data_IF_079640836799
#
_entry.id   IF_079640836799
#
_cell.length_a   1.000
_cell.length_b   1.000
_cell.length_c   1.000
_cell.angle_alpha   90.00
_cell.angle_beta   90.00
_cell.angle_gamma   90.00
#
_symmetry.space_group_name_H-M   'P 1'
#
loop_
_entity.id
_entity.type
_entity.pdbx_description
1 polymer ?
#
# COMPACT_ATOMS: atom_id res chain seq x y z
N UNK A 1 -6.70 36.65 -20.63
CA UNK A 1 -7.17 36.73 -22.22
C UNK A 1 -5.67 36.24 -22.46
N UNK A 2 -5.38 34.70 -22.62
CA UNK A 2 -4.36 33.78 -23.22
C UNK A 2 -4.91 32.97 -23.91
N UNK A 3 -4.89 32.82 -24.75
CA UNK A 3 -5.79 31.82 -26.02
C UNK A 3 -4.72 30.51 -26.07
N UNK A 4 -4.88 29.19 -25.82
CA UNK A 4 -4.35 28.24 -25.41
C UNK A 4 -5.53 26.65 -26.82
N UNK A 5 -4.53 27.55 -27.67
CA UNK A 5 -4.81 26.63 -29.32
C UNK A 5 -4.45 24.81 -28.92
N UNK A 6 -5.71 24.50 -29.10
CA UNK A 6 -5.43 22.70 -28.81
C UNK A 6 -4.83 22.82 -30.65
N UNK A 7 -3.84 22.30 -31.03
CA UNK A 7 -3.83 21.84 -32.37
C UNK A 7 -3.78 20.64 -32.60
N UNK A 8 -5.08 20.42 -33.25
CA UNK A 8 -5.36 18.99 -33.53
C UNK A 8 -4.66 18.62 -35.45
N UNK A 9 -3.55 17.56 -34.82
CA UNK A 9 -3.12 17.20 -36.56
C UNK A 9 -2.54 16.39 -36.28
N UNK A 10 -4.02 15.33 -36.27
CA UNK A 10 -3.27 14.56 -37.76
C UNK A 10 -1.79 13.51 -37.96
N UNK A 11 -2.23 12.64 -37.54
CA UNK A 11 -1.04 11.42 -37.78
C UNK A 11 -1.82 10.30 -38.77
N UNK A 12 -1.28 10.29 -39.83
CA UNK A 12 -1.52 9.47 -40.81
C UNK A 12 -1.31 7.95 -40.78
N UNK A 13 -2.02 6.82 -41.45
CA UNK A 13 -2.43 5.39 -41.63
C UNK A 13 -0.77 4.98 -42.05
N UNK A 14 -0.20 4.35 -41.66
CA UNK A 14 1.02 3.86 -42.15
C UNK A 14 1.10 2.28 -41.24
N UNK A 15 2.00 1.28 -42.18
CA UNK A 15 1.46 -0.36 -41.25
C UNK A 15 2.29 -0.79 -40.05
N UNK A 16 1.31 -1.91 -39.89
CA UNK A 16 2.23 -2.98 -39.27
C UNK A 16 3.35 -2.80 -38.00
N UNK A 17 2.54 -3.43 -36.79
CA UNK A 17 3.42 -3.47 -35.30
C UNK A 17 2.52 -3.50 -34.12
N UNK A 18 2.37 -4.53 -33.58
CA UNK A 18 1.81 -4.95 -32.78
C UNK A 18 2.57 -4.80 -31.56
N UNK A 19 2.54 -3.57 -30.68
CA UNK A 19 3.32 -3.02 -29.63
C UNK A 19 1.91 -1.81 -28.69
N UNK A 20 1.09 -2.45 -27.87
CA UNK A 20 0.67 -2.36 -26.85
C UNK A 20 1.09 -1.01 -26.46
N UNK A 21 0.94 0.41 -27.07
CA UNK A 21 1.48 1.07 -26.30
C UNK A 21 0.35 1.47 -24.81
N UNK A 22 0.63 1.01 -23.63
CA UNK A 22 0.33 0.88 -22.51
C UNK A 22 0.16 2.66 -22.10
N UNK A 23 -1.26 3.27 -22.49
CA UNK A 23 -1.47 4.26 -21.81
C UNK A 23 -1.26 4.05 -19.99
N UNK A 24 -0.76 5.29 -19.75
CA UNK A 24 -0.21 5.12 -17.55
C UNK A 24 -1.79 4.71 -17.22
N UNK A 25 -2.88 4.82 -17.79
CA UNK A 25 -3.99 4.94 -16.81
C UNK A 25 -4.13 3.37 -17.66
N UNK A 26 -5.35 1.96 -16.68
CA UNK A 26 -5.44 0.89 -17.31
C UNK A 26 -7.11 1.44 -16.76
N UNK A 27 -7.93 2.08 -17.86
CA UNK A 27 -8.99 1.95 -17.80
C UNK A 27 -9.74 0.60 -17.55
N UNK A 28 -10.22 0.17 -16.06
CA UNK A 28 -10.75 -1.16 -15.67
C UNK A 28 -12.59 -1.72 -16.01
N UNK A 29 -13.26 -0.15 -16.20
CA UNK A 29 -14.37 -0.15 -16.97
C UNK A 29 -14.77 -0.30 -18.60
N UNK A 30 -14.12 -1.08 -19.19
CA UNK A 30 -15.17 -1.13 -20.43
C UNK A 30 -16.33 -1.24 -20.61
N UNK A 31 -17.21 -1.70 -19.68
CA UNK A 31 -18.18 -1.80 -20.13
C UNK A 31 -19.01 -0.21 -19.83
N UNK A 32 -18.80 0.52 -18.97
CA UNK A 32 -19.12 1.90 -19.01
C UNK A 32 -19.26 2.81 -20.69
N UNK A 33 -18.51 2.44 -21.27
CA UNK A 33 -18.13 2.73 -22.54
C UNK A 33 -19.04 2.34 -23.48
N UNK A 34 -19.76 1.24 -23.42
CA UNK A 34 -20.26 0.26 -24.76
C UNK A 34 -21.50 1.21 -25.37
N UNK A 35 -22.08 1.65 -24.75
CA UNK A 35 -23.19 2.57 -25.18
C UNK A 35 -22.78 3.85 -26.16
N UNK A 36 -21.19 4.24 -25.57
CA UNK A 36 -21.09 5.48 -26.47
C UNK A 36 -20.14 5.19 -27.30
N UNK A 37 -19.17 3.87 -27.77
CA UNK A 37 -18.78 3.30 -28.14
C UNK A 37 -19.72 3.02 -29.60
N UNK A 38 -20.82 2.22 -29.78
CA UNK A 38 -21.90 2.03 -30.37
C UNK A 38 -22.67 3.18 -31.09
N UNK A 39 -22.89 4.67 -29.93
CA UNK A 39 -23.37 5.43 -30.39
C UNK A 39 -22.03 6.39 -31.84
N UNK A 40 -20.69 6.12 -31.10
CA UNK A 40 -20.09 6.47 -32.26
C UNK A 40 -19.72 6.02 -33.47
N UNK A 41 -19.69 4.65 -33.06
CA UNK A 41 -19.64 3.49 -34.22
C UNK A 41 -20.97 3.80 -35.14
N UNK A 42 -22.05 3.81 -35.00
CA UNK A 42 -23.26 4.17 -35.47
C UNK A 42 -23.76 5.48 -36.40
N UNK A 43 -22.59 6.85 -35.30
CA UNK A 43 -22.38 8.17 -36.35
C UNK A 43 -21.54 7.78 -37.40
N UNK A 44 -20.68 7.13 -37.54
CA UNK A 44 -19.20 6.71 -38.27
C UNK A 44 -20.08 6.06 -39.31
N UNK A 45 -20.59 5.25 -39.38
CA UNK A 45 -21.51 4.87 -40.34
C UNK A 45 -22.61 5.51 -40.83
N UNK A 46 -23.26 6.45 -40.55
CA UNK A 46 -24.20 7.00 -41.27
C UNK A 46 -22.99 8.28 -42.10
N UNK A 47 -22.41 8.62 -41.33
CA UNK A 47 -21.13 9.07 -42.11
C UNK A 47 -20.52 9.05 -43.25
N UNK A 48 -19.93 7.53 -42.96
CA UNK A 48 -20.05 6.43 -44.56
C UNK A 48 -20.54 6.65 -45.87
N UNK A 49 -21.94 6.57 -45.14
CA UNK A 49 -23.34 6.23 -45.93
C UNK A 49 -23.62 7.86 -46.68
N UNK A 50 -23.70 8.66 -45.39
CA UNK A 50 -23.80 10.19 -46.37
C UNK A 50 -22.61 10.65 -46.67
N UNK A 51 -21.68 10.02 -47.24
CA UNK A 51 -20.49 10.27 -48.15
C UNK A 51 -20.29 9.61 -49.02
N UNK A 52 -20.98 8.68 -49.12
CA UNK A 52 -20.92 7.48 -50.64
C UNK A 52 -22.53 8.46 -51.40
N UNK A 53 -23.27 8.75 -50.61
CA UNK A 53 -25.25 9.08 -51.26
C UNK A 53 -24.31 10.39 -52.63
N UNK A 54 -25.19 9.80 -53.73
CA UNK A 54 -25.13 11.69 -54.43
C UNK A 54 -26.08 12.44 -53.81
N UNK A 55 -25.42 13.74 -54.59
CA UNK A 55 -26.10 14.89 -53.58
C UNK A 55 -27.50 15.13 -53.71
N UNK A 56 -28.79 14.54 -54.83
CA UNK A 56 -30.03 14.87 -54.91
C UNK A 56 -30.17 13.66 -53.59
N UNK A 57 -30.08 12.95 -53.28
CA UNK A 57 -30.48 11.95 -52.03
C UNK A 57 -30.22 12.55 -50.73
N UNK A 58 -28.82 13.05 -50.54
CA UNK A 58 -28.77 13.89 -49.60
C UNK A 58 -30.43 14.44 -49.05
N UNK A 59 -30.42 14.59 -47.57
CA UNK A 59 -31.71 14.95 -46.60
C UNK A 59 -31.05 16.60 -46.00
N UNK A 60 -31.49 17.69 -46.03
CA UNK A 60 -31.13 18.58 -45.64
C UNK A 60 -31.33 18.70 -43.80
N UNK A 61 -30.48 19.11 -43.24
CA UNK A 61 -30.83 19.43 -41.31
C UNK A 61 -32.27 19.34 -41.27
N UNK A 62 -32.52 20.23 -41.90
CA UNK A 62 -33.81 20.96 -41.85
C UNK A 62 -35.09 19.88 -42.44
N UNK A 63 -35.23 19.38 -42.97
CA UNK A 63 -35.73 18.53 -43.64
C UNK A 63 -36.01 16.93 -42.42
N UNK A 64 -34.47 16.40 -42.06
CA UNK A 64 -34.19 15.64 -41.07
C UNK A 64 -35.32 15.79 -39.29
N UNK A 65 -34.85 17.20 -39.17
CA UNK A 65 -35.79 17.96 -38.23
C UNK A 65 -36.73 17.84 -38.20
N UNK A 66 -37.64 18.06 -39.42
CA UNK A 66 -39.00 17.97 -39.41
C UNK A 66 -39.90 16.59 -39.52
N UNK A 67 -39.25 15.39 -40.08
CA UNK A 67 -39.41 14.41 -40.26
C UNK A 67 -39.96 14.20 -38.81
N UNK A 68 -39.09 14.09 -37.49
CA UNK A 68 -39.25 13.30 -36.25
C UNK A 68 -40.56 14.02 -36.32
N UNK A 69 -40.72 14.56 -35.90
CA UNK A 69 -42.30 15.20 -35.04
C UNK A 69 -43.40 13.94 -35.61
N UNK A 70 -43.78 12.42 -34.25
CA UNK A 70 -44.83 12.24 -34.09
C UNK A 70 -45.99 13.03 -34.15
N UNK A 71 -46.08 14.42 -34.13
CA UNK A 71 -46.84 15.49 -33.57
C UNK A 71 -47.51 15.99 -35.47
N UNK A 72 -46.64 15.81 -36.75
CA UNK A 72 -47.31 15.67 -37.62
C UNK A 72 -48.84 14.75 -38.35
N UNK A 73 -48.83 13.75 -37.99
CA UNK A 73 -49.58 12.71 -37.58
C UNK A 73 -51.12 13.64 -37.71
N UNK A 74 -51.14 14.76 -36.39
CA UNK A 74 -52.83 15.40 -35.94
C UNK A 74 -52.55 16.41 -36.82
N UNK A 75 -52.58 16.69 -38.22
CA UNK A 75 -53.50 17.63 -39.03
C UNK A 75 -55.09 16.99 -38.87
N UNK A 76 -55.96 18.05 -37.94
CA UNK A 76 -57.10 17.93 -37.81
C UNK A 76 -57.70 17.66 -39.39
N UNK A 77 -58.24 16.99 -39.92
CA UNK A 77 -59.53 17.80 -41.25
C UNK A 77 -60.77 17.82 -40.41
N UNK A 78 -60.78 19.15 -40.26
CA UNK A 78 -62.00 19.64 -39.57
C UNK A 78 -63.08 19.28 -40.47
N UNK A 79 -63.95 18.56 -40.82
CA UNK A 79 -64.89 18.14 -42.17
C UNK A 79 -66.11 18.35 -40.81
N UNK A 80 -66.70 18.92 -41.03
CA UNK A 80 -68.28 19.15 -40.38
C UNK A 80 -69.47 17.99 -40.81
N UNK A 81 -69.39 17.10 -40.55
CA UNK A 81 -70.46 15.99 -40.58
C UNK A 81 -70.85 15.11 -39.74
N UNK A 82 -71.71 15.02 -38.60
CA UNK A 82 -71.85 14.34 -37.56
C UNK A 82 -71.18 12.82 -37.69
N UNK A 83 -70.52 12.58 -36.93
CA UNK A 83 -69.64 11.13 -36.47
C UNK A 83 -69.63 11.05 -35.09
N UNK A 84 -69.76 9.41 -35.02
CA UNK A 84 -70.39 8.99 -32.91
C UNK A 84 -69.23 9.11 -32.68
N UNK A 85 -69.34 9.61 -31.72
CA UNK A 85 -68.07 9.92 -30.20
C UNK A 85 -67.49 8.41 -30.38
N UNK A 86 -67.38 7.90 -30.71
CA UNK A 86 -67.12 6.05 -30.99
C UNK A 86 -65.76 6.08 -31.59
N UNK A 87 -65.91 7.09 -32.57
CA UNK A 87 -64.05 6.84 -32.98
C UNK A 87 -63.06 7.84 -32.83
N UNK A 88 -63.21 8.13 -31.70
CA UNK A 88 -61.68 8.35 -30.86
C UNK A 88 -61.39 7.95 -29.84
N UNK A 89 -61.50 6.65 -29.98
CA UNK A 89 -61.19 5.85 -28.83
C UNK A 89 -61.37 6.41 -27.45
N UNK A 90 -62.11 7.57 -27.30
CA UNK A 90 -62.48 7.93 -25.98
C UNK A 90 -62.63 6.91 -24.62
N UNK A 91 -61.78 6.65 -23.67
CA UNK A 91 -62.56 6.03 -22.46
C UNK A 91 -63.77 6.22 -22.00
N UNK A 92 -64.78 5.07 -22.23
CA UNK A 92 -65.64 5.21 -22.07
C UNK A 92 -66.10 5.50 -20.33
N UNK A 93 -64.98 5.12 -19.12
CA UNK A 93 -65.28 6.26 -18.09
C UNK A 93 -64.95 8.04 -18.34
N UNK A 94 -64.77 8.70 -18.98
CA UNK A 94 -64.89 9.58 -19.70
C UNK A 94 -65.88 10.17 -20.37
N UNK A 95 -66.42 9.19 -21.03
CA UNK A 95 -68.03 9.30 -21.97
C UNK A 95 -69.03 9.31 -20.58
N UNK A 96 -69.01 8.58 -19.59
CA UNK A 96 -70.11 8.76 -18.79
C UNK A 96 -69.80 10.07 -17.73
N UNK A 97 -68.53 10.65 -17.29
CA UNK A 97 -68.79 11.65 -16.89
C UNK A 97 -69.01 13.26 -17.53
N UNK A 98 -68.88 12.99 -18.93
CA UNK A 98 -69.35 14.28 -19.47
C UNK A 98 -70.75 14.09 -19.91
N UNK A 99 -71.35 12.64 -19.77
CA UNK A 99 -72.95 13.04 -19.48
C UNK A 99 -73.31 13.02 -18.48
N UNK A 100 -73.11 12.77 -17.72
CA UNK A 100 -73.69 13.14 -15.81
C UNK A 100 -73.20 14.57 -15.82
N UNK A 101 -72.38 15.23 -16.33
CA UNK A 101 -71.99 16.64 -16.03
C UNK A 101 -73.07 17.88 -17.15
N UNK A 102 -73.39 17.70 -17.60
CA UNK A 102 -74.43 18.03 -18.38
C UNK A 102 -75.88 18.64 -18.05
N UNK A 103 -76.00 17.99 -16.77
CA UNK A 103 -77.18 18.69 -15.59
C UNK A 103 -76.15 19.88 -14.95
N UNK A 104 -75.51 20.01 -15.11
CA UNK A 104 -74.73 20.92 -14.06
C UNK A 104 -74.53 22.33 -14.33
N UNK A 105 -74.65 23.17 -13.60
CA UNK A 105 -74.74 25.02 -14.60
C UNK A 105 -73.80 25.35 -14.83
N UNK A 106 -73.01 25.52 -15.56
CA UNK A 106 -71.35 25.68 -16.42
C UNK A 106 -70.31 26.48 -15.55
N UNK A 107 -70.82 27.33 -14.19
CA UNK A 107 -70.34 27.35 -13.09
C UNK A 107 -69.58 26.49 -12.37
N UNK A 108 -70.70 25.55 -11.79
CA UNK A 108 -70.18 24.71 -11.09
C UNK A 108 -69.36 23.55 -11.77
N UNK A 109 -69.18 22.92 -12.81
CA UNK A 109 -68.24 22.42 -13.35
C UNK A 109 -67.40 22.86 -13.80
N UNK A 110 -66.98 24.25 -13.96
CA UNK A 110 -65.63 25.18 -13.86
C UNK A 110 -65.23 25.08 -12.24
N UNK A 111 -66.08 25.20 -11.30
CA UNK A 111 -64.95 25.16 -9.92
C UNK A 111 -65.24 23.30 -9.66
N UNK A 112 -65.72 22.19 -9.93
CA UNK A 112 -65.97 21.08 -9.44
C UNK A 112 -63.91 20.35 -10.40
N UNK A 113 -63.78 21.07 -11.58
CA UNK A 113 -62.89 20.84 -12.30
C UNK A 113 -61.63 21.35 -11.79
N UNK A 114 -61.39 22.71 -11.35
CA UNK A 114 -60.60 23.37 -10.29
C UNK A 114 -60.23 22.52 -9.55
N UNK A 115 -61.46 22.24 -9.08
CA UNK A 115 -61.22 21.70 -7.36
C UNK A 115 -60.71 20.16 -7.42
N UNK A 116 -60.83 19.62 -8.44
CA UNK A 116 -60.44 17.99 -8.89
C UNK A 116 -58.81 18.28 -8.94
N UNK A 117 -58.34 19.96 -10.14
CA UNK A 117 -57.19 19.67 -10.18
C UNK A 117 -56.11 20.08 -9.26
N UNK A 118 -56.85 21.45 -8.37
CA UNK A 118 -55.98 21.35 -7.44
C UNK A 118 -55.90 20.23 -6.42
N UNK A 119 -56.27 19.14 -6.10
CA UNK A 119 -56.49 17.84 -5.46
C UNK A 119 -55.15 17.14 -6.05
N UNK A 120 -55.36 17.15 -7.37
CA UNK A 120 -54.44 15.87 -8.03
C UNK A 120 -52.81 16.90 -7.82
N UNK A 121 -53.23 17.76 -8.27
CA UNK A 121 -51.69 18.87 -7.89
C UNK A 121 -51.23 18.16 -6.65
N UNK A 122 -51.89 18.74 -5.80
CA UNK A 122 -51.37 18.54 -4.35
C UNK A 122 -51.23 17.00 -4.04
N UNK A 123 -51.88 16.31 -4.32
CA UNK A 123 -51.04 14.63 -4.86
C UNK A 123 -50.25 14.33 -5.52
N UNK A 124 -50.23 14.75 -6.09
CA UNK A 124 -48.69 14.95 -6.83
C UNK A 124 -47.60 15.65 -6.56
N UNK A 125 -47.82 16.79 -5.85
CA UNK A 125 -46.92 17.18 -5.14
C UNK A 125 -46.24 16.22 -3.85
N UNK A 126 -47.12 15.95 -3.02
CA UNK A 126 -47.07 15.22 -2.02
C UNK A 126 -46.43 13.87 -2.31
N UNK A 127 -47.02 12.98 -3.61
CA UNK A 127 -45.74 11.70 -3.71
C UNK A 127 -44.87 12.51 -4.40
N UNK A 128 -44.23 13.20 -4.93
CA UNK A 128 -43.22 13.29 -5.46
C UNK A 128 -42.30 13.73 -4.00
N UNK A 129 -42.49 14.48 -3.09
CA UNK A 129 -41.93 14.88 -2.02
C UNK A 129 -41.66 13.57 -1.31
N UNK A 130 -42.94 12.45 -0.96
CA UNK A 130 -42.33 11.46 -0.48
C UNK A 130 -41.08 10.41 -1.33
N UNK A 131 -41.39 10.50 -2.35
CA UNK A 131 -40.43 9.57 -3.36
C UNK A 131 -38.76 10.60 -3.14
N UNK A 132 -38.90 11.53 -3.54
CA UNK A 132 -37.86 11.91 -3.00
C UNK A 132 -36.69 11.68 -1.62
N UNK A 133 -37.58 11.63 -0.68
CA UNK A 133 -37.43 11.28 0.92
C UNK A 133 -37.33 9.69 0.79
N UNK A 134 -37.72 9.17 0.48
CA UNK A 134 -37.29 7.18 0.16
C UNK A 134 -35.96 7.56 -0.57
N UNK A 135 -35.73 7.83 -1.28
CA UNK A 135 -34.44 8.22 -2.36
C UNK A 135 -33.01 8.34 -1.27
N UNK A 136 -33.35 9.36 -0.56
CA UNK A 136 -32.50 9.90 0.29
C UNK A 136 -32.95 9.05 1.27
N UNK A 137 -33.48 8.17 2.42
CA UNK A 137 -33.32 7.21 3.45
C UNK A 137 -32.61 6.43 2.50
N UNK A 138 -32.93 6.07 1.44
CA UNK A 138 -31.91 4.58 0.85
C UNK A 138 -30.42 4.45 1.03
N UNK A 139 -30.26 6.14 0.43
CA UNK A 139 -29.02 6.77 0.30
C UNK A 139 -28.19 6.35 1.74
N UNK A 140 -29.30 6.87 2.42
CA UNK A 140 -28.36 7.57 3.94
C UNK A 140 -28.33 6.05 4.65
N UNK A 141 -29.34 4.87 4.60
CA UNK A 141 -29.21 3.47 4.86
C UNK A 141 -27.90 3.21 4.22
N UNK A 142 -28.04 2.78 2.78
CA UNK A 142 -26.79 2.54 2.31
C UNK A 142 -25.16 2.75 2.95
N UNK A 143 -25.17 4.21 3.45
CA UNK A 143 -24.21 4.78 3.98
C UNK A 143 -23.74 4.27 5.15
N UNK A 144 -25.12 3.44 6.02
CA UNK A 144 -24.46 3.45 7.39
C UNK A 144 -24.18 1.65 7.67
N UNK A 145 -24.95 1.03 6.04
CA UNK A 145 -24.62 -0.12 6.43
C UNK A 145 -23.17 -0.69 5.71
N UNK A 146 -22.78 0.33 5.11
CA UNK A 146 -20.91 0.69 4.55
C UNK A 146 -20.42 1.10 5.57
N UNK A 147 -20.47 1.63 6.76
CA UNK A 147 -20.04 2.32 7.86
C UNK A 147 -20.10 1.02 8.87
N UNK A 148 -21.07 0.78 8.87
CA UNK A 148 -21.07 -0.51 9.71
C UNK A 148 -20.22 -1.38 9.92
N UNK A 149 -20.23 -1.97 7.96
CA UNK A 149 -19.24 -2.97 7.66
C UNK A 149 -17.95 -2.63 7.81
N UNK A 150 -17.19 -1.47 7.34
CA UNK A 150 -16.29 -0.73 7.98
C UNK A 150 -15.41 -1.09 9.43
N UNK A 151 -16.68 -0.65 10.27
CA UNK A 151 -16.31 -0.70 11.44
C UNK A 151 -15.98 -2.31 12.13
N UNK A 152 -17.05 -2.84 11.66
CA UNK A 152 -16.92 -4.72 12.16
C UNK A 152 -15.57 -5.15 11.26
N UNK A 153 -15.25 -4.62 9.95
CA UNK A 153 -13.46 -4.96 9.50
C UNK A 153 -12.91 -4.56 10.34
N UNK A 154 -12.96 -3.19 10.84
CA UNK A 154 -12.18 -2.76 11.78
C UNK A 154 -11.51 -3.36 12.81
N UNK A 155 -12.86 -4.18 13.52
CA UNK A 155 -12.88 -4.55 14.97
C UNK A 155 -12.07 -6.25 14.88
N UNK A 156 -12.30 -6.34 14.31
CA UNK A 156 -11.82 -7.78 13.15
C UNK A 156 -10.52 -7.99 13.17
N UNK A 157 -9.60 -7.26 12.43
CA UNK A 157 -8.57 -6.36 12.31
C UNK A 157 -7.65 -6.79 13.53
N UNK A 158 -8.38 -5.66 14.36
CA UNK A 158 -7.94 -5.43 15.73
C UNK A 158 -7.92 -6.35 16.34
N UNK A 159 -8.73 -7.51 17.10
CA UNK A 159 -8.74 -8.57 17.34
C UNK A 159 -7.37 -9.16 16.80
N UNK A 160 -7.60 -9.73 15.49
CA UNK A 160 -6.15 -10.22 14.82
C UNK A 160 -4.65 -9.69 15.22
N UNK A 161 -4.58 -8.57 15.05
CA UNK A 161 -3.54 -7.49 15.75
C UNK A 161 -3.36 -7.72 17.14
N UNK A 162 -4.33 -8.37 18.05
CA UNK A 162 -3.81 -8.09 19.18
C UNK A 162 -3.40 -10.03 19.69
N UNK A 163 -4.31 -10.90 18.59
CA UNK A 163 -3.60 -12.29 19.04
C UNK A 163 -2.23 -12.40 18.57
N UNK A 164 -2.18 -12.04 17.32
CA UNK A 164 -0.39 -11.43 16.33
C UNK A 164 0.36 -10.84 17.07
N UNK A 165 0.02 -9.72 18.07
CA UNK A 165 0.86 -9.15 19.20
C UNK A 165 0.95 -9.68 20.10
N UNK A 166 0.57 -10.81 20.93
CA UNK A 166 0.63 -11.10 21.88
C UNK A 166 1.45 -12.53 21.86
N UNK A 167 1.16 -12.83 20.56
CA UNK A 167 1.70 -13.95 20.21
C UNK A 167 3.36 -13.67 19.69
N UNK A 168 3.53 -12.92 18.77
CA UNK A 168 4.96 -12.24 18.87
C UNK A 168 5.48 -12.07 19.64
N UNK A 169 4.93 -11.42 20.68
CA UNK A 169 5.71 -11.16 22.21
C UNK A 169 6.43 -12.49 23.27
N UNK A 170 5.42 -13.15 22.53
CA UNK A 170 5.68 -14.51 23.97
C UNK A 170 7.18 -15.29 22.51
N UNK A 171 7.11 -15.00 21.40
CA UNK A 171 7.87 -16.05 20.54
C UNK A 171 9.18 -15.20 20.90
N UNK A 172 9.19 -13.91 20.77
CA UNK A 172 10.47 -12.76 20.91
C UNK A 172 11.14 -13.16 22.72
N UNK A 173 10.05 -13.18 23.40
CA UNK A 173 10.51 -14.00 24.82
C UNK A 173 11.31 -15.37 24.63
N UNK A 174 10.26 -15.98 24.43
CA UNK A 174 10.85 -17.42 24.26
C UNK A 174 12.40 -17.37 23.26
N UNK A 175 12.53 -16.85 22.53
CA UNK A 175 13.92 -16.74 21.22
C UNK A 175 15.12 -15.95 22.14
N UNK A 176 14.82 -14.95 23.24
CA UNK A 176 15.33 -14.12 24.10
C UNK A 176 15.76 -15.29 25.06
N UNK A 177 15.48 -15.80 25.82
CA UNK A 177 15.15 -16.63 27.04
C UNK A 177 16.06 -17.95 26.25
N UNK A 178 16.08 -18.24 25.01
CA UNK A 178 16.91 -19.27 24.15
C UNK A 178 18.22 -18.52 24.02
N UNK A 179 18.57 -17.74 23.27
CA UNK A 179 19.74 -17.04 23.23
C UNK A 179 20.71 -16.91 24.25
N UNK A 180 19.95 -16.13 25.66
CA UNK A 180 20.46 -16.12 27.11
C UNK A 180 20.97 -17.62 27.51
N UNK A 181 20.29 -18.82 27.35
CA UNK A 181 20.42 -19.92 27.35
C UNK A 181 22.10 -20.30 27.13
N UNK A 182 21.62 -20.38 25.50
CA UNK A 182 23.14 -20.59 24.87
C UNK A 182 24.54 -19.79 24.70
N UNK A 183 23.99 -18.58 25.20
CA UNK A 183 25.47 -17.40 25.42
C UNK A 183 26.16 -18.26 26.97
N UNK A 184 24.90 -18.42 27.83
CA UNK A 184 25.37 -19.20 29.25
C UNK A 184 26.09 -20.82 28.85
N UNK A 185 25.94 -21.02 28.30
CA UNK A 185 26.31 -22.40 27.88
C UNK A 185 27.82 -22.24 26.98
N UNK A 186 27.36 -21.55 26.24
CA UNK A 186 28.90 -21.43 25.56
C UNK A 186 30.41 -20.34 26.25
N UNK A 187 29.79 -19.60 27.10
CA UNK A 187 30.60 -19.00 28.01
C UNK A 187 31.25 -20.25 29.20
N UNK A 188 30.23 -21.10 29.67
CA UNK A 188 30.73 -21.83 30.40
C UNK A 188 31.68 -23.03 29.74
N UNK A 189 31.44 -23.34 28.38
CA UNK A 189 32.67 -24.38 27.28
C UNK A 189 33.43 -23.26 27.22
N UNK A 190 33.93 -22.20 27.05
CA UNK A 190 34.84 -21.52 26.64
C UNK A 190 35.58 -21.11 28.12
N UNK A 191 35.10 -21.44 29.09
CA UNK A 191 35.86 -21.37 30.60
C UNK A 191 36.45 -22.63 30.73
N UNK A 192 36.24 -23.35 30.81
CA UNK A 192 36.40 -25.07 30.74
C UNK A 192 37.72 -25.52 29.74
N UNK A 193 37.42 -24.34 28.43
CA UNK A 193 38.51 -24.96 27.74
C UNK A 193 39.60 -24.29 28.14
N UNK A 194 39.53 -22.82 28.31
CA UNK A 194 40.34 -21.52 29.09
C UNK A 194 41.04 -22.32 30.39
N UNK A 195 40.28 -23.16 31.04
CA UNK A 195 41.39 -23.81 31.83
C UNK A 195 42.03 -25.02 31.78
N UNK A 196 41.79 -25.36 30.87
CA UNK A 196 42.47 -26.83 30.11
C UNK A 196 43.43 -26.11 29.71
N UNK A 197 43.87 -25.03 28.52
CA UNK A 197 44.94 -24.54 28.14
C UNK A 197 45.49 -23.33 29.35
N UNK A 198 45.10 -23.18 30.32
CA UNK A 198 45.68 -22.73 31.99
C UNK A 198 46.64 -23.76 32.35
N UNK A 199 45.97 -25.26 32.72
CA UNK A 199 46.42 -26.24 33.15
C UNK A 199 47.93 -26.95 32.34
N UNK A 200 47.53 -27.09 31.02
CA UNK A 200 48.37 -27.40 29.69
C UNK A 200 49.23 -26.32 29.83
N UNK A 201 49.06 -25.40 30.21
CA UNK A 201 50.59 -23.98 30.08
C UNK A 201 51.53 -24.46 30.80
N UNK A 202 50.47 -24.73 32.90
CA UNK A 202 51.68 -24.24 33.67
C UNK A 202 52.36 -25.76 33.47
N UNK A 203 51.89 -27.27 32.72
CA UNK A 203 52.82 -28.12 32.71
C UNK A 203 53.57 -27.99 31.99
N UNK A 204 53.39 -27.12 30.36
CA UNK A 204 54.71 -26.30 29.89
C UNK A 204 55.69 -25.91 30.64
N UNK A 205 55.55 -25.36 31.49
CA UNK A 205 56.32 -24.38 32.17
C UNK A 205 56.55 -25.06 33.54
N UNK A 206 56.32 -26.02 33.93
CA UNK A 206 57.07 -27.13 34.99
C UNK A 206 57.62 -28.04 34.33
N UNK A 207 57.60 -28.42 33.11
CA UNK A 207 58.55 -28.98 32.14
C UNK A 207 59.88 -28.29 31.61
N UNK A 208 59.67 -27.19 30.98
CA UNK A 208 60.82 -26.32 30.47
C UNK A 208 61.45 -25.89 32.22
N UNK A 209 60.78 -25.65 33.13
CA UNK A 209 61.62 -25.48 33.95
C UNK A 209 62.69 -26.77 34.42
N UNK A 210 62.57 -27.66 34.52
CA UNK A 210 63.03 -29.39 34.29
C UNK A 210 63.96 -29.67 33.38
N UNK A 211 64.08 -29.25 32.11
CA UNK A 211 64.78 -29.72 31.41
C UNK A 211 65.74 -28.30 31.41
N UNK A 212 65.85 -27.28 31.56
CA UNK A 212 66.61 -26.34 31.80
C UNK A 212 67.63 -26.44 33.07
N UNK A 213 66.92 -27.50 34.04
CA UNK A 213 67.76 -28.19 35.31
C UNK A 213 68.73 -28.97 34.90
N UNK A 214 67.88 -29.69 34.15
CA UNK A 214 69.04 -31.45 33.20
C UNK A 214 69.72 -30.84 32.33
N UNK A 215 69.86 -29.23 31.57
CA UNK A 215 70.30 -29.11 30.59
C UNK A 215 71.65 -28.28 31.30
N UNK A 216 71.65 -27.57 32.63
CA UNK A 216 72.34 -27.57 33.08
C UNK A 216 73.64 -28.63 33.49
N UNK A 217 72.98 -29.76 34.15
CA UNK A 217 73.67 -30.85 34.90
C UNK A 217 74.11 -31.17 33.68
N UNK A 218 73.95 -31.32 32.33
CA UNK A 218 74.47 -31.79 31.16
C UNK A 218 75.38 -31.09 31.12
N UNK A 219 75.55 -30.09 30.60
CA UNK A 219 76.73 -29.11 30.76
C UNK A 219 77.63 -29.13 31.69
N UNK A 220 77.42 -29.47 32.90
CA UNK A 220 78.30 -29.82 33.93
C UNK A 220 79.42 -31.35 33.46
N UNK A 221 78.24 -32.43 33.42
CA UNK A 221 79.00 -33.59 33.31
C UNK A 221 79.63 -33.65 32.16
N UNK A 222 79.28 -32.73 30.91
CA UNK A 222 79.75 -32.43 30.04
C UNK A 222 81.81 -31.79 30.30
N UNK A 223 80.96 -31.07 30.95
CA UNK A 223 82.89 -30.19 31.57
C UNK A 223 83.67 -31.38 32.29
N UNK A 224 83.19 -32.56 32.60
CA UNK A 224 84.21 -33.28 34.31
C UNK A 224 84.57 -33.97 32.85
N UNK A 225 83.52 -34.36 31.52
CA UNK A 225 84.09 -35.75 30.64
C UNK A 225 85.11 -35.53 29.80
N UNK A 226 85.99 -36.91 29.66
CA UNK A 226 87.42 -36.86 29.03
C UNK A 226 87.17 -36.08 27.70
N UNK A 227 87.99 -35.62 27.23
CA UNK A 227 88.45 -34.65 25.76
C UNK A 227 88.17 -35.73 24.71
N UNK A 228 88.36 -36.57 24.31
CA UNK A 228 88.21 -37.35 23.60
C UNK A 228 86.88 -38.02 23.48
N UNK A 229 86.04 -38.19 24.43
CA UNK A 229 84.71 -38.19 24.27
C UNK A 229 83.85 -37.04 24.02
N UNK A 230 84.21 -35.99 24.63
CA UNK A 230 83.52 -34.15 24.29
C UNK A 230 83.47 -34.47 22.67
N UNK A 231 84.47 -34.70 21.97
CA UNK A 231 85.01 -34.37 20.22
C UNK A 231 83.68 -35.65 20.00
N UNK A 232 84.02 -36.49 20.47
CA UNK A 232 82.93 -37.64 20.03
C UNK A 232 81.47 -37.53 19.81
N UNK A 233 81.37 -36.67 21.28
CA UNK A 233 79.80 -36.15 21.16
C UNK A 233 79.29 -35.16 20.84
N UNK A 234 80.50 -34.11 20.14
CA UNK A 234 80.29 -32.99 19.06
C UNK A 234 80.36 -33.42 17.66
N UNK A 235 80.91 -34.30 17.34
CA UNK A 235 80.89 -34.98 16.08
C UNK A 235 79.41 -35.34 16.11
N UNK A 236 78.63 -36.19 17.07
CA UNK A 236 77.50 -37.33 16.86
C UNK A 236 76.09 -36.23 16.94
N UNK A 237 76.21 -34.99 17.23
CA UNK A 237 75.49 -33.66 17.49
C UNK A 237 75.69 -33.36 16.02
N UNK A 238 76.62 -32.69 15.71
CA UNK A 238 76.87 -32.37 14.07
C UNK A 238 76.56 -33.25 12.86
N UNK A 239 76.35 -34.17 12.92
CA UNK A 239 75.66 -35.21 12.42
C UNK A 239 74.05 -35.28 12.71
N UNK A 240 73.69 -35.16 13.47
CA UNK A 240 72.10 -35.02 13.56
C UNK A 240 71.44 -34.07 13.25
N UNK A 241 72.25 -32.89 13.56
CA UNK A 241 71.84 -31.58 12.94
C UNK A 241 71.61 -31.47 11.42
N UNK A 242 72.69 -31.80 11.04
CA UNK A 242 73.09 -31.88 9.08
C UNK A 242 71.56 -33.27 9.08
N UNK A 243 71.56 -34.14 10.08
CA UNK A 243 70.49 -34.89 9.31
C UNK A 243 68.85 -34.47 9.91
N UNK A 244 68.89 -34.07 10.92
CA UNK A 244 67.60 -32.65 11.44
C UNK A 244 67.25 -31.68 10.05
N UNK A 245 67.81 -31.12 10.02
CA UNK A 245 68.24 -29.76 8.67
C UNK A 245 67.30 -30.64 7.20
N UNK A 246 67.75 -32.21 6.92
CA UNK A 246 67.42 -32.61 6.00
C UNK A 246 66.30 -33.08 6.22
N UNK A 247 65.39 -33.09 7.11
CA UNK A 247 63.89 -33.24 7.40
C UNK A 247 63.07 -32.53 7.40
N UNK A 248 63.44 -31.37 7.90
CA UNK A 248 62.67 -30.15 8.03
C UNK A 248 62.34 -29.53 6.96
N UNK A 249 62.87 -29.82 5.69
CA UNK A 249 62.58 -29.09 4.47
C UNK A 249 61.17 -29.66 3.86
N UNK A 250 61.03 -30.95 4.12
CA UNK A 250 59.64 -31.96 3.97
C UNK A 250 58.17 -31.68 4.58
N UNK A 251 58.41 -30.34 5.68
CA UNK A 251 57.28 -29.88 6.16
C UNK A 251 56.58 -28.81 5.72
N UNK A 252 56.04 -28.21 5.16
CA UNK A 252 55.73 -26.90 4.93
C UNK A 252 54.67 -26.18 5.50
N UNK A 253 56.11 -24.90 5.58
CA UNK A 253 55.23 -23.19 5.90
C UNK A 253 53.93 -23.30 5.97
N UNK A 254 53.03 -22.92 6.87
CA UNK A 254 52.16 -22.29 7.60
C UNK A 254 52.23 -21.43 8.64
N UNK A 255 52.77 -20.52 8.23
CA UNK A 255 52.11 -18.96 9.64
C UNK A 255 53.90 -18.30 9.93
N UNK A 256 52.90 -17.34 8.44
CA UNK A 256 53.28 -15.79 8.57
C UNK A 256 52.05 -15.15 7.90
N UNK A 257 51.05 -14.55 8.53
CA UNK A 257 50.80 -13.14 8.16
C UNK A 257 49.75 -13.04 9.67
N UNK A 258 49.85 -11.52 10.92
CA UNK A 258 49.93 -10.15 9.77
C UNK A 258 50.51 -9.22 11.03
N UNK A 259 51.55 -8.90 10.76
CA UNK A 259 52.00 -7.30 11.72
C UNK A 259 52.14 -6.66 10.60
N UNK A 260 51.39 -5.60 10.08
CA UNK A 260 51.97 -3.93 9.63
C UNK A 260 51.92 -2.90 10.80
N UNK A 261 52.59 -2.20 10.82
CA UNK A 261 52.88 -1.05 11.90
C UNK A 261 52.03 0.23 11.47
N UNK A 262 51.57 0.79 11.90
CA UNK A 262 51.55 2.33 11.70
C UNK A 262 51.82 3.09 13.03
N UNK A 263 52.95 3.48 13.15
CA UNK A 263 53.16 4.77 14.54
C UNK A 263 53.31 6.15 13.65
N UNK A 264 52.81 7.19 13.99
CA UNK A 264 53.05 8.52 13.61
C UNK A 264 51.95 9.31 14.39
N UNK A 265 52.35 10.39 15.22
CA UNK A 265 52.83 11.56 15.58
C UNK A 265 51.74 12.30 16.50
N UNK A 266 51.86 13.06 17.52
CA UNK A 266 51.11 14.01 18.42
C UNK A 266 51.44 15.48 17.70
N UNK A 267 50.32 16.19 18.64
CA UNK A 267 50.22 17.44 18.66
C UNK A 267 49.50 18.19 17.70
N UNK A 268 48.56 18.86 17.64
CA UNK A 268 48.46 19.75 17.94
C UNK A 268 46.73 20.53 17.67
N UNK A 269 46.22 21.42 18.90
CA UNK A 269 45.39 22.30 18.82
C UNK A 269 43.99 22.63 17.78
N UNK A 270 43.08 22.56 18.93
CA UNK A 270 42.21 23.72 19.34
C UNK A 270 41.23 23.60 20.20
N UNK A 271 40.76 24.45 20.98
CA UNK A 271 39.39 24.57 21.75
C UNK A 271 38.31 24.80 21.31
N UNK A 272 37.07 23.97 22.34
CA UNK A 272 35.89 25.15 22.59
C UNK A 272 35.60 23.75 23.67
N UNK A 273 35.26 24.26 25.16
CA UNK A 273 35.12 25.18 26.16
C UNK A 273 33.56 26.14 25.26
N UNK A 274 32.35 25.34 26.18
CA UNK A 274 31.23 26.05 26.84
C UNK A 274 30.16 25.40 26.98
N UNK A 275 29.91 24.34 28.36
CA UNK A 275 28.81 25.62 29.62
C UNK A 275 27.73 26.08 29.31
N UNK A 276 26.72 26.04 30.02
CA UNK A 276 26.32 25.10 31.09
C UNK A 276 24.55 25.49 31.35
N UNK A 277 24.12 24.91 32.04
CA UNK A 277 22.87 25.20 32.59
C UNK A 277 21.85 25.89 32.00
N UNK A 278 20.86 25.63 31.85
CA UNK A 278 19.69 25.98 32.52
C UNK A 278 18.09 25.36 32.88
N UNK A 279 18.11 25.25 34.30
CA UNK A 279 16.58 24.88 34.94
C UNK A 279 15.73 26.38 34.55
N UNK A 280 14.70 26.64 34.21
CA UNK A 280 13.32 26.87 35.40
C UNK A 280 11.88 27.12 34.88
N UNK A 281 11.56 26.61 35.23
CA UNK A 281 9.92 26.62 35.21
C UNK A 281 9.22 27.90 34.62
N UNK A 282 7.95 27.74 34.93
CA UNK A 282 6.86 29.00 34.69
C UNK A 282 6.63 29.32 33.38
N UNK A 283 5.58 29.34 32.71
CA UNK A 283 4.22 29.36 33.21
C UNK A 283 3.51 29.65 31.56
N UNK A 284 2.00 28.93 31.40
CA UNK A 284 1.07 29.70 30.77
C UNK A 284 -0.13 29.44 31.00
N UNK A 285 -1.00 29.89 31.07
CA UNK A 285 -2.60 30.05 31.92
C UNK A 285 -3.36 29.01 30.32
N UNK A 286 -4.24 28.26 31.17
CA UNK A 286 -5.31 28.01 30.16
C UNK A 286 -6.50 27.10 30.68
N UNK A 287 -6.87 28.16 31.77
CA UNK A 287 -8.12 28.84 32.35
C UNK A 287 -9.27 27.45 32.21
N UNK A 288 -9.59 26.54 33.22
CA UNK A 288 -10.60 26.24 33.77
C UNK A 288 -11.01 27.47 34.89
N UNK A 289 -12.39 27.62 35.07
CA UNK A 289 -13.01 28.12 36.13
C UNK A 289 -13.74 27.42 37.13
N UNK A 290 -13.02 26.90 38.18
CA UNK A 290 -14.12 27.03 39.89
C UNK A 290 -15.37 26.17 39.94
N UNK A 291 -15.41 25.41 40.21
CA UNK A 291 -17.04 24.93 40.80
C UNK A 291 -16.12 23.96 42.27
N UNK A 292 -16.07 24.72 43.40
CA UNK A 292 -16.18 24.19 44.34
C UNK A 292 -17.67 25.04 45.61
N UNK A 293 -18.78 24.14 44.79
CA UNK A 293 -19.61 24.55 46.14
C UNK A 293 -19.55 23.15 47.26
N UNK A 294 -19.03 23.34 48.14
CA UNK A 294 -19.44 22.25 49.08
C UNK A 294 -20.83 22.90 50.07
N UNK A 295 -21.40 21.81 50.18
CA UNK A 295 -22.37 21.89 51.27
C UNK A 295 -23.12 20.44 51.25
N UNK A 296 -22.84 19.35 52.00
CA UNK A 296 -23.29 19.38 53.34
C UNK A 296 -25.19 19.30 53.48
N UNK A 297 -25.82 18.71 52.89
CA UNK A 297 -26.47 17.68 54.12
C UNK A 297 -27.35 16.48 53.67
#
# INVERSE_FOLDING_TARGET
MTDVSLSFFLTDKGKEGSVKKERPYKIFFKDLFLFKENEVAAKKKEKFINRSMRVYQKSTFSSRMKSRSHLGQRAFYSDTAGDSFEKFGLDPTLILRLTEDAKRTIHEFINDQRDRFLLEYALSTKRNTIKKFEKLIAVKEQQVIKAEKKLQEDAMAFEEFLRENDQRSVDALKIAAQETINKLQMTAELKKANMEVQAVKSEIAKTEFLLREYTKYGFFLLKLSPKHWQIQQALKKAQMTKSRESMNVTLPVLTKLNTKKNEGSIEDSRKTSFSDDNSMGRGSQGNTRDLRLHLQK
#
